data_IF_497955841403
#
_entry.id   IF_497955841403
#
_cell.length_a   1.000
_cell.length_b   1.000
_cell.length_c   1.000
_cell.angle_alpha   90.00
_cell.angle_beta   90.00
_cell.angle_gamma   90.00
#
_symmetry.space_group_name_H-M   'P 1'
#
loop_
_entity.id
_entity.type
_entity.pdbx_description
1 polymer ?
#
# COMPACT_ATOMS: atom_id res chain seq x y z
N UNK A 1 20.65 2.52 -4.13
CA UNK A 1 19.11 1.60 -4.20
C UNK A 1 18.31 2.14 -5.32
N UNK A 2 17.90 1.57 -6.43
CA UNK A 2 16.99 1.94 -7.32
C UNK A 2 15.81 1.96 -7.10
N UNK A 3 15.08 3.11 -7.42
CA UNK A 3 13.76 3.59 -6.85
C UNK A 3 12.74 2.58 -7.29
N UNK A 4 12.46 1.29 -7.68
CA UNK A 4 11.89 -0.08 -7.63
C UNK A 4 12.25 -0.54 -6.37
N UNK A 5 13.42 -0.83 -5.49
CA UNK A 5 13.72 -1.04 -4.23
C UNK A 5 13.09 -0.48 -3.38
N UNK A 6 12.37 0.42 -3.15
CA UNK A 6 11.94 1.40 -2.20
C UNK A 6 10.80 0.90 -1.90
N UNK A 7 9.86 0.86 -3.12
CA UNK A 7 8.18 0.01 -3.43
C UNK A 7 8.11 -0.67 -2.98
N UNK A 8 9.01 -2.01 -2.94
CA UNK A 8 9.01 -3.13 -2.94
C UNK A 8 9.25 -3.29 -1.16
N UNK A 9 10.55 -2.62 -1.19
CA UNK A 9 10.83 -3.03 0.71
C UNK A 9 10.00 -2.34 1.64
N UNK A 10 9.28 -0.75 1.26
CA UNK A 10 7.88 -0.76 2.22
C UNK A 10 6.75 -1.68 2.17
N UNK A 11 6.54 -2.30 0.96
CA UNK A 11 5.60 -3.47 0.78
C UNK A 11 5.94 -4.61 1.66
N UNK A 12 6.88 -4.86 1.98
CA UNK A 12 7.54 -6.35 2.08
C UNK A 12 7.37 -6.02 3.75
N UNK A 13 7.89 -4.58 4.47
CA UNK A 13 7.95 -4.40 5.47
C UNK A 13 6.28 -3.80 6.32
N UNK A 14 5.25 -3.78 5.23
CA UNK A 14 4.21 -3.38 5.73
C UNK A 14 3.31 -5.20 5.98
N UNK A 15 3.43 -5.78 5.05
CA UNK A 15 2.62 -7.12 4.83
C UNK A 15 3.48 -7.69 6.08
N UNK A 16 4.58 -7.64 6.09
CA UNK A 16 5.03 -8.31 7.46
C UNK A 16 5.11 -7.96 8.97
N UNK A 17 4.67 -6.61 9.28
CA UNK A 17 4.29 -6.21 10.87
C UNK A 17 5.29 -5.54 11.24
N UNK A 18 6.41 -5.35 10.21
CA UNK A 18 7.86 -4.59 10.93
C UNK A 18 7.76 -3.14 10.45
N UNK A 19 7.09 -2.64 9.59
CA UNK A 19 7.03 -0.79 8.73
C UNK A 19 6.51 -0.08 10.73
N UNK A 20 7.46 1.03 10.42
CA UNK A 20 6.65 2.06 11.97
C UNK A 20 5.78 2.67 11.40
N UNK A 21 5.18 2.39 10.40
CA UNK A 21 3.41 2.72 9.99
C UNK A 21 2.23 1.75 10.40
N UNK A 22 2.59 0.53 10.68
CA UNK A 22 2.03 -0.81 10.65
C UNK A 22 0.62 -0.35 11.31
N UNK A 23 0.60 -0.26 12.17
CA UNK A 23 0.36 0.27 13.69
C UNK A 23 -1.03 1.22 13.10
N UNK A 24 -0.88 1.97 12.71
CA UNK A 24 -2.00 3.22 12.35
C UNK A 24 -3.03 2.62 10.99
N UNK A 25 -2.48 1.93 10.13
CA UNK A 25 -2.66 1.45 9.45
C UNK A 25 -3.72 0.19 9.02
N UNK A 26 -3.31 -0.31 10.05
CA UNK A 26 -3.96 -2.04 10.58
C UNK A 26 -4.99 -1.93 10.14
N UNK A 27 -5.85 -3.44 9.05
CA UNK A 27 -6.92 -3.02 8.99
C UNK A 27 -7.61 -2.20 7.64
N UNK A 28 -7.07 -1.36 7.17
CA UNK A 28 -6.98 -0.32 6.19
C UNK A 28 -6.23 -0.53 5.02
N UNK A 29 -7.07 0.22 3.64
CA UNK A 29 -6.38 -0.08 2.34
C UNK A 29 -5.44 1.23 2.35
N UNK A 30 -4.42 0.96 1.64
CA UNK A 30 -3.35 2.21 1.44
C UNK A 30 -2.99 1.96 0.07
N UNK A 31 -2.23 3.63 -0.73
CA UNK A 31 -1.62 3.31 -1.42
C UNK A 31 -0.34 3.43 -1.40
N UNK A 32 0.70 2.61 -1.47
CA UNK A 32 2.34 2.40 -1.38
C UNK A 32 2.81 3.17 -2.81
N UNK A 33 3.47 4.12 -2.77
CA UNK A 33 4.51 4.66 -3.63
C UNK A 33 6.04 5.02 -3.44
N UNK A 34 7.09 4.72 -3.60
CA UNK A 34 8.61 4.96 -3.40
C UNK A 34 8.30 4.76 -1.99
N UNK A 35 8.70 6.13 -1.16
CA UNK A 35 8.50 6.24 0.54
C UNK A 35 7.25 6.70 1.19
N UNK A 36 6.36 6.89 0.35
CA UNK A 36 5.26 7.65 0.65
C UNK A 36 3.82 5.83 1.21
N UNK A 37 3.35 6.04 2.43
CA UNK A 37 1.93 5.55 2.53
C UNK A 37 1.22 6.36 2.47
N UNK A 38 0.24 6.33 1.81
CA UNK A 38 -1.05 7.18 1.62
C UNK A 38 -2.54 6.57 2.00
N UNK A 39 -3.22 6.76 3.39
CA UNK A 39 -4.62 6.22 3.11
C UNK A 39 -5.55 6.23 1.80
N UNK A 40 -6.06 5.38 1.62
CA UNK A 40 -7.06 5.22 0.70
C UNK A 40 -8.64 6.25 1.09
N UNK A 41 -8.80 7.44 -0.07
CA UNK A 41 -10.14 8.30 0.19
C UNK A 41 -11.40 7.56 0.08
N UNK A 42 -12.73 7.39 0.45
CA UNK A 42 -13.50 7.00 0.02
C UNK A 42 -14.09 7.33 -1.61
N UNK A 43 -14.62 6.93 -2.24
CA UNK A 43 -15.63 7.36 -3.33
C UNK A 43 -14.27 7.90 -4.17
N UNK A 44 -14.83 8.82 -5.16
CA UNK A 44 -14.40 9.24 -6.50
C UNK A 44 -12.91 10.33 -6.06
N UNK A 45 -12.60 10.52 -4.73
CA UNK A 45 -11.39 10.99 -4.45
C UNK A 45 -10.06 9.97 -4.56
N UNK A 46 -10.35 8.98 -4.24
CA UNK A 46 -9.48 7.56 -4.64
C UNK A 46 -8.71 7.39 -6.06
N UNK A 47 -9.17 7.95 -7.18
CA UNK A 47 -8.95 8.12 -8.61
C UNK A 47 -8.52 9.39 -8.81
N UNK A 48 -8.69 10.66 -8.20
CA UNK A 48 -7.66 11.93 -8.52
C UNK A 48 -6.43 11.71 -7.62
N UNK A 49 -6.73 11.18 -6.54
CA UNK A 49 -5.07 10.77 -5.45
C UNK A 49 -4.10 9.96 -6.11
N UNK A 50 -4.67 8.75 -7.15
CA UNK A 50 -3.80 7.65 -7.48
C UNK A 50 -3.28 8.69 -8.39
N UNK A 51 -4.08 9.21 -9.80
CA UNK A 51 -3.95 10.11 -10.81
C UNK A 51 -2.23 10.85 -10.48
N UNK A 52 -2.46 11.52 -9.25
CA UNK A 52 -1.99 12.69 -8.54
C UNK A 52 -0.47 12.08 -8.26
N UNK A 53 -0.75 10.75 -7.56
CA UNK A 53 0.61 10.01 -6.98
C UNK A 53 1.40 10.12 -8.10
N UNK A 54 0.68 8.77 -9.37
CA UNK A 54 1.60 8.68 -10.75
C UNK A 54 1.92 9.97 -11.11
N UNK A 55 1.36 10.99 -11.17
CA UNK A 55 2.12 12.16 -12.25
C UNK A 55 3.02 12.97 -10.88
N UNK A 56 2.67 12.72 -9.38
CA UNK A 56 4.08 13.29 -9.28
C UNK A 56 5.51 12.59 -8.60
N UNK A 57 5.40 11.25 -8.55
CA UNK A 57 6.31 10.06 -8.30
C UNK A 57 6.60 9.57 -10.00
N UNK A 58 6.16 9.65 -11.19
CA UNK A 58 6.89 9.35 -12.41
C UNK A 58 6.18 7.36 -12.11
N UNK A 59 5.62 6.74 -11.23
CA UNK A 59 5.46 5.40 -11.02
C UNK A 59 4.20 4.97 -10.57
N UNK A 60 3.77 3.99 -10.69
CA UNK A 60 1.98 3.21 -10.76
C UNK A 60 1.98 3.18 -9.24
N UNK A 61 0.99 4.05 -8.79
CA UNK A 61 0.98 3.53 -6.79
C UNK A 61 0.58 1.89 -6.93
N UNK A 62 1.08 0.96 -5.67
CA UNK A 62 0.56 -0.34 -5.64
C UNK A 62 -0.75 -0.12 -3.90
N UNK A 63 -1.44 -0.54 -4.43
CA UNK A 63 -2.84 -0.33 -3.51
C UNK A 63 -2.34 -2.15 -2.42
N UNK A 64 -2.44 -1.45 -1.61
CA UNK A 64 -2.60 -2.73 -0.57
C UNK A 64 -3.46 -2.31 0.64
N UNK A 65 -3.61 -3.52 0.88
CA UNK A 65 -4.23 -4.43 2.12
C UNK A 65 -3.45 -3.94 3.56
N UNK A 66 -3.28 -3.20 4.68
CA UNK A 66 -2.53 -4.02 5.90
C UNK A 66 -3.22 -4.93 6.57
N UNK A 67 -3.08 -6.03 6.92
CA UNK A 67 -3.33 -6.91 7.74
C UNK A 67 -3.80 -6.70 9.30
N UNK A 68 -4.76 -6.77 9.86
CA UNK A 68 -4.48 -6.38 11.27
C UNK A 68 -3.82 -7.43 11.73
N UNK A 69 -3.00 -7.31 12.82
CA UNK A 69 -2.28 -7.96 14.05
C UNK A 69 -3.01 -9.23 14.52
N UNK A 70 -4.01 -9.06 14.85
CA UNK A 70 -5.33 -10.16 15.60
C UNK A 70 -6.15 -11.21 14.73
N UNK A 71 -6.07 -10.77 13.41
CA UNK A 71 -6.55 -11.80 12.51
C UNK A 71 -5.68 -12.53 11.45
N UNK A 72 -6.30 -13.64 11.00
CA UNK A 72 -5.52 -14.41 10.28
C UNK A 72 -6.35 -14.22 8.67
N UNK A 73 -5.76 -13.58 7.95
CA UNK A 73 -5.99 -13.45 6.53
C UNK A 73 -5.95 -14.95 5.49
N UNK A 74 -6.81 -15.58 4.58
CA UNK A 74 -6.40 -16.39 3.94
C UNK A 74 -6.71 -15.72 2.04
N UNK A 75 -5.15 -15.45 1.37
CA UNK A 75 -5.06 -14.85 0.56
C UNK A 75 -5.74 -16.40 -0.34
N UNK A 76 -7.14 -15.84 -1.36
CA UNK A 76 -7.35 -17.03 -2.34
C UNK A 76 -6.73 -16.31 -3.49
N UNK A 77 -6.57 -16.91 -4.27
CA UNK A 77 -5.90 -16.90 -5.72
C UNK A 77 -6.41 -17.23 -6.47
N UNK A 78 -7.94 -17.17 -7.34
CA UNK A 78 -8.51 -17.68 -8.38
C UNK A 78 -8.04 -17.29 -9.47
N UNK A 79 -7.60 -18.83 -10.12
CA UNK A 79 -7.29 -18.47 -11.76
C UNK A 79 -8.21 -19.04 -12.24
N UNK A 80 -9.01 -17.69 -13.28
CA UNK A 80 -9.75 -18.87 -14.27
C UNK A 80 -8.95 -19.41 -15.49
#
# INVERSE_FOLDING_TARGET
>A
MTQENLTQKNLSLLLSGKHSRNKKYEGKHVFVVKNQIVPLPEGSESLTLFKNLKKKHGETPVLVFIPRSDISYILINVKD
#
